data_IF_968510715052
#
_entry.id   IF_968510715052
#
_cell.length_a   1.000
_cell.length_b   1.000
_cell.length_c   1.000
_cell.angle_alpha   90.00
_cell.angle_beta   90.00
_cell.angle_gamma   90.00
#
_symmetry.space_group_name_H-M   'P 1'
#
loop_
_entity.id
_entity.type
_entity.pdbx_description
1 polymer ?
#
# COMPACT_ATOMS: atom_id res chain seq x y z
N UNK A 1 -35.59 -27.40 40.78
CA UNK A 1 -37.12 -27.68 39.77
C UNK A 1 -37.38 -27.03 39.08
N UNK A 2 -37.87 -27.45 37.60
CA UNK A 2 -38.78 -27.42 36.70
C UNK A 2 -37.67 -26.14 35.52
N UNK A 3 -37.15 -26.74 34.75
CA UNK A 3 -37.86 -26.78 32.84
C UNK A 3 -37.97 -25.53 32.10
N UNK A 4 -36.93 -25.59 31.23
CA UNK A 4 -36.86 -26.12 29.59
C UNK A 4 -37.74 -25.23 28.93
N UNK A 5 -37.37 -24.32 27.75
CA UNK A 5 -37.88 -23.97 26.87
C UNK A 5 -36.65 -23.61 25.68
N UNK A 6 -35.62 -24.57 25.43
CA UNK A 6 -36.26 -24.81 23.52
C UNK A 6 -36.63 -23.89 22.81
N UNK A 7 -35.19 -23.53 22.34
CA UNK A 7 -35.38 -22.90 20.60
C UNK A 7 -34.63 -23.72 19.98
N UNK A 8 -34.48 -24.62 19.26
CA UNK A 8 -33.37 -25.59 18.43
C UNK A 8 -34.15 -24.83 17.17
N UNK A 9 -33.00 -23.95 16.04
CA UNK A 9 -32.85 -24.08 15.02
C UNK A 9 -31.96 -23.34 14.41
N UNK A 10 -31.51 -25.36 14.36
CA UNK A 10 -30.41 -25.27 12.89
C UNK A 10 -30.78 -24.63 11.66
N UNK A 11 -30.30 -23.20 11.12
CA UNK A 11 -30.41 -23.63 9.52
C UNK A 11 -29.43 -22.91 9.17
N UNK A 12 -28.57 -23.35 8.93
CA UNK A 12 -27.41 -23.22 7.32
C UNK A 12 -27.69 -22.20 6.58
N UNK A 13 -26.92 -21.09 6.83
CA UNK A 13 -26.42 -20.17 5.46
C UNK A 13 -25.07 -20.08 5.35
N UNK A 14 -23.93 -20.47 5.15
CA UNK A 14 -22.78 -19.51 4.45
C UNK A 14 -22.28 -18.97 5.38
N UNK A 15 -21.16 -19.90 5.67
CA UNK A 15 -19.38 -19.64 5.90
C UNK A 15 -19.05 -18.72 4.98
N UNK A 16 -19.20 -17.39 4.82
CA UNK A 16 -18.61 -16.50 4.38
C UNK A 16 -17.34 -16.12 5.20
N UNK A 17 -16.61 -17.14 5.36
CA UNK A 17 -15.20 -16.74 5.27
C UNK A 17 -14.57 -17.06 4.03
N UNK A 18 -14.93 -15.47 3.05
CA UNK A 18 -13.98 -15.01 2.47
C UNK A 18 -13.10 -14.26 2.80
N UNK A 19 -11.79 -15.00 3.63
CA UNK A 19 -10.59 -14.46 3.99
C UNK A 19 -9.89 -14.83 2.67
N UNK A 20 -10.50 -13.87 1.89
CA UNK A 20 -9.40 -14.03 0.58
C UNK A 20 -8.08 -13.33 1.08
N UNK A 21 -7.50 -14.06 2.03
CA UNK A 21 -5.91 -13.83 2.11
C UNK A 21 -4.66 -13.90 1.27
N UNK A 22 -4.74 -13.11 0.26
CA UNK A 22 -3.58 -12.95 -0.48
C UNK A 22 -3.05 -11.62 0.00
N UNK A 23 -3.22 -11.07 0.69
CA UNK A 23 -2.93 -9.88 1.39
C UNK A 23 -1.72 -9.80 2.17
N UNK A 24 -0.50 -9.91 1.31
CA UNK A 24 1.04 -9.78 1.84
C UNK A 24 1.57 -8.41 2.75
N UNK A 25 0.53 -7.68 2.92
CA UNK A 25 1.53 -6.59 4.07
C UNK A 25 0.62 -6.23 5.14
N UNK A 26 0.77 -6.02 6.32
CA UNK A 26 0.52 -5.55 7.29
C UNK A 26 1.25 -3.87 7.81
N UNK A 27 0.02 -3.32 8.61
CA UNK A 27 0.21 -1.95 8.70
C UNK A 27 0.08 -1.41 10.27
N UNK A 28 1.17 -1.16 10.36
CA UNK A 28 0.90 -0.29 12.26
C UNK A 28 1.35 1.10 12.08
N UNK A 29 0.74 1.80 13.28
CA UNK A 29 0.68 3.31 13.44
C UNK A 29 1.82 3.35 14.11
N UNK A 30 2.97 4.34 14.12
CA UNK A 30 4.09 5.29 14.54
C UNK A 30 3.73 6.59 15.22
N UNK A 31 4.42 7.06 16.16
CA UNK A 31 4.12 8.61 16.26
C UNK A 31 4.42 9.46 15.12
N UNK A 32 3.76 9.87 14.77
CA UNK A 32 3.49 10.68 13.27
C UNK A 32 3.32 9.95 11.86
N UNK A 33 3.71 8.48 11.61
CA UNK A 33 3.74 7.88 10.47
C UNK A 33 2.94 6.50 10.89
N UNK A 34 2.74 6.45 9.18
CA UNK A 34 2.63 4.65 9.73
C UNK A 34 3.80 3.71 8.59
N UNK A 35 3.59 2.49 9.00
CA UNK A 35 4.40 1.98 8.77
C UNK A 35 4.05 0.35 8.03
N UNK A 36 4.11 0.22 6.66
CA UNK A 36 3.77 -0.78 6.60
C UNK A 36 4.49 -2.12 6.04
N UNK A 37 4.83 -3.58 6.29
CA UNK A 37 5.74 -3.89 6.74
C UNK A 37 5.10 -5.31 5.28
N UNK A 38 5.99 -5.59 4.45
CA UNK A 38 5.48 -6.51 3.37
C UNK A 38 6.34 -7.80 3.98
N UNK A 39 5.49 -8.85 3.20
CA UNK A 39 6.25 -10.61 3.28
C UNK A 39 7.22 -10.76 2.23
N UNK A 40 8.25 -10.53 2.33
CA UNK A 40 9.37 -11.04 1.88
C UNK A 40 9.30 -9.82 0.20
N UNK A 41 8.99 -7.85 1.27
CA UNK A 41 9.20 -6.84 0.18
C UNK A 41 9.97 -5.83 0.81
N UNK A 42 9.20 -4.59 0.31
CA UNK A 42 10.27 -3.47 0.92
C UNK A 42 9.11 -3.48 2.12
N UNK A 43 9.77 -2.31 3.43
CA UNK A 43 8.87 -1.85 3.97
C UNK A 43 8.59 -0.10 3.63
N UNK A 44 7.86 0.12 3.85
CA UNK A 44 7.04 1.47 3.40
C UNK A 44 6.50 2.50 4.87
N UNK A 45 7.25 3.50 4.96
CA UNK A 45 6.79 4.36 5.87
C UNK A 45 6.12 5.53 5.36
N UNK A 46 4.98 6.08 5.58
CA UNK A 46 4.21 7.35 5.29
C UNK A 46 3.61 7.89 5.88
N UNK A 47 3.05 9.27 6.13
CA UNK A 47 2.54 10.02 6.82
C UNK A 47 0.98 10.01 6.32
N UNK A 48 0.25 10.01 7.12
CA UNK A 48 -1.03 10.11 6.53
C UNK A 48 -1.49 11.52 6.51
N UNK A 49 -1.14 12.75 6.74
CA UNK A 49 -1.00 13.96 6.67
C UNK A 49 -0.26 14.42 4.69
N UNK A 50 0.52 13.28 4.51
CA UNK A 50 1.21 13.69 2.86
C UNK A 50 0.53 13.66 1.83
N UNK A 51 -0.51 12.82 2.00
CA UNK A 51 -1.16 12.61 0.79
C UNK A 51 -0.94 12.31 -0.21
N UNK A 52 -0.18 11.71 0.09
CA UNK A 52 0.55 10.68 -0.65
C UNK A 52 -0.97 9.12 0.05
N UNK A 53 -1.26 8.16 -1.12
CA UNK A 53 -2.41 7.29 -1.03
C UNK A 53 -1.54 6.29 -0.98
N UNK A 54 -1.88 5.04 -0.43
CA UNK A 54 -1.21 3.50 -0.38
C UNK A 54 -2.13 2.60 -1.66
N UNK A 55 -1.86 2.33 -2.99
CA UNK A 55 -2.42 1.32 -3.96
C UNK A 55 -2.19 -0.09 -3.63
N UNK A 56 -2.65 -0.87 -3.45
CA UNK A 56 -2.89 -2.30 -3.47
C UNK A 56 -2.65 -3.38 -5.11
N UNK A 57 -2.11 -3.92 -5.00
CA UNK A 57 -1.99 -4.51 -6.38
C UNK A 57 -1.22 -5.99 -5.16
N UNK A 58 -1.79 -6.94 -6.32
CA UNK A 58 -1.12 -8.64 -6.37
C UNK A 58 -0.65 -8.95 -4.57
N UNK A 59 -1.91 -7.92 -3.80
CA UNK A 59 -1.50 -8.52 -2.53
C UNK A 59 -0.54 -7.65 -1.84
N UNK A 60 0.26 -6.96 -2.78
CA UNK A 60 1.32 -5.76 -2.12
C UNK A 60 0.40 -4.18 -2.07
N UNK A 61 1.38 -3.52 -0.69
CA UNK A 61 1.16 -2.32 -0.97
C UNK A 61 1.92 -1.50 -1.91
N UNK A 62 2.04 -0.75 -2.30
CA UNK A 62 2.93 0.98 -3.15
C UNK A 62 2.30 1.97 -2.35
N UNK A 63 3.30 3.20 -2.20
CA UNK A 63 2.93 4.08 -2.40
C UNK A 63 2.83 5.00 -3.63
N UNK A 64 1.52 5.73 -3.75
CA UNK A 64 1.19 6.80 -4.63
C UNK A 64 1.92 7.60 -4.62
N UNK A 65 3.10 8.20 -5.09
CA UNK A 65 4.17 8.82 -4.81
C UNK A 65 3.64 10.31 -5.72
N UNK A 66 3.01 10.12 -6.95
CA UNK A 66 2.92 11.28 -7.66
C UNK A 66 0.95 12.13 -7.68
N UNK A 67 0.30 10.68 -6.69
CA UNK A 67 -1.08 11.03 -6.59
C UNK A 67 -1.81 10.59 -7.96
N UNK A 68 -1.85 9.94 -8.49
CA UNK A 68 -2.26 9.82 -9.78
C UNK A 68 -3.23 8.81 -9.84
N UNK A 69 -3.20 8.09 -8.56
CA UNK A 69 -4.17 7.12 -8.12
C UNK A 69 -3.83 5.27 -8.80
N UNK A 70 -2.22 5.49 -9.83
CA UNK A 70 -2.28 4.23 -10.78
C UNK A 70 -0.73 3.84 -9.88
N UNK A 71 -0.27 2.53 -10.05
CA UNK A 71 0.51 1.84 -9.75
C UNK A 71 1.58 2.10 -10.67
N UNK A 72 2.78 3.09 -11.07
CA UNK A 72 3.54 3.63 -11.80
C UNK A 72 4.98 2.02 -11.58
N UNK A 73 5.36 2.56 -12.87
CA UNK A 73 6.52 1.44 -13.10
C UNK A 73 7.61 2.06 -11.78
N UNK A 74 7.83 3.31 -12.13
CA UNK A 74 8.61 3.65 -10.54
C UNK A 74 8.44 3.72 -9.53
N UNK A 75 7.29 3.45 -9.10
CA UNK A 75 7.19 3.44 -7.44
C UNK A 75 6.55 1.94 -7.36
N UNK A 76 6.34 0.85 -8.03
CA UNK A 76 6.55 -0.44 -8.03
C UNK A 76 7.61 -1.06 -7.86
N UNK A 77 8.39 -1.07 -6.23
CA UNK A 77 9.51 -1.51 -5.66
C UNK A 77 10.07 -3.41 -6.14
N UNK A 78 9.17 -4.12 -6.71
CA UNK A 78 9.54 -5.23 -7.55
C UNK A 78 10.21 -5.13 -8.76
N UNK A 79 10.18 -4.16 -9.14
CA UNK A 79 10.93 -3.56 -10.56
C UNK A 79 12.47 -3.54 -10.45
N UNK A 80 12.76 -4.02 -11.94
CA UNK A 80 14.81 -3.52 -11.48
C UNK A 80 14.49 -1.87 -11.18
N UNK A 81 15.95 -1.62 -11.21
CA UNK A 81 16.27 -0.56 -10.73
C UNK A 81 16.17 0.48 -11.98
N UNK A 82 16.78 0.21 -12.95
CA UNK A 82 16.88 0.57 -14.25
C UNK A 82 15.63 0.91 -14.94
N UNK A 83 14.86 0.37 -14.75
CA UNK A 83 13.42 0.15 -15.57
C UNK A 83 12.30 1.46 -14.35
N UNK A 84 13.09 1.61 -13.50
CA UNK A 84 12.16 2.61 -12.25
C UNK A 84 12.56 4.03 -12.52
N UNK A 85 14.34 4.05 -12.70
CA UNK A 85 14.81 5.10 -12.96
C UNK A 85 14.28 5.79 -14.33
N UNK A 86 13.97 4.62 -15.67
CA UNK A 86 13.72 5.27 -16.81
C UNK A 86 11.74 5.79 -16.63
N UNK A 87 11.32 4.73 -16.05
CA UNK A 87 9.81 5.36 -15.96
C UNK A 87 9.97 7.08 -14.94
N UNK A 88 10.52 7.04 -13.61
CA UNK A 88 9.97 7.97 -13.21
C UNK A 88 11.05 9.34 -14.15
N UNK A 89 12.04 9.19 -14.58
CA UNK A 89 12.52 10.20 -15.55
C UNK A 89 11.77 10.77 -16.95
N UNK A 90 10.94 9.79 -17.28
CA UNK A 90 10.26 10.23 -18.30
C UNK A 90 8.92 10.56 -17.84
N UNK A 91 8.11 10.62 -16.89
CA UNK A 91 7.42 11.37 -16.55
C UNK A 91 8.18 12.54 -15.30
N UNK A 92 9.37 13.13 -15.64
CA UNK A 92 9.54 14.51 -14.85
C UNK A 92 9.10 15.06 -15.95
N UNK A 93 8.98 16.89 -16.07
CA UNK A 93 8.93 17.78 -16.57
C UNK A 93 10.49 18.21 -16.97
N UNK A 94 11.21 19.19 -17.57
CA UNK A 94 12.53 19.71 -17.81
C UNK A 94 12.48 20.71 -16.97
N UNK A 95 11.79 21.39 -16.19
CA UNK A 95 11.45 22.30 -15.04
C UNK A 95 11.65 21.49 -13.85
N UNK A 96 11.11 20.45 -13.40
CA UNK A 96 11.29 19.03 -12.41
C UNK A 96 12.97 19.11 -12.30
N UNK A 97 13.58 18.26 -13.62
CA UNK A 97 14.95 18.17 -13.39
C UNK A 97 15.71 19.18 -12.92
N UNK A 98 15.43 20.53 -13.80
CA UNK A 98 16.31 21.85 -13.37
C UNK A 98 16.06 21.94 -12.21
N UNK A 99 15.19 21.49 -11.26
CA UNK A 99 14.65 22.26 -9.84
C UNK A 99 15.71 21.00 -8.74
N UNK A 100 15.18 19.49 -9.67
CA UNK A 100 17.00 18.74 -8.68
C UNK A 100 18.23 18.99 -9.30
N UNK A 101 18.74 19.85 -10.35
CA UNK A 101 19.98 19.48 -10.64
C UNK A 101 20.11 20.99 -10.30
N UNK A 102 19.59 21.73 -9.33
CA UNK A 102 19.23 23.09 -8.27
C UNK A 102 20.27 22.79 -6.96
N UNK A 103 21.45 22.43 -7.11
CA UNK A 103 21.90 22.06 -5.51
C UNK A 103 22.38 23.15 -4.97
N UNK A 104 21.56 23.97 -4.19
CA UNK A 104 22.04 25.33 -3.69
C UNK A 104 23.36 24.94 -2.76
N UNK A 105 24.52 25.21 -3.03
CA UNK A 105 25.43 25.10 -2.43
C UNK A 105 25.45 25.72 -1.21
N UNK A 106 24.74 25.14 0.39
CA UNK A 106 24.65 26.14 1.03
C UNK A 106 26.29 25.87 2.65
#
# INVERSE_FOLDING_TARGET
>A
MKKNNLCLSVLLSGCVLCSCNGQRWTESVADGYHLITQKDGATLGYSPMSGITIIQQDGYAFKDLNRNGRLDVYEDWRQPIDARVADLTAQLSMEDIAGLMLYSSH
#
